data_IF_806649208018
#
_entry.id   IF_806649208018
#
_cell.length_a   1.000
_cell.length_b   1.000
_cell.length_c   1.000
_cell.angle_alpha   90.00
_cell.angle_beta   90.00
_cell.angle_gamma   90.00
#
_symmetry.space_group_name_H-M   'P 1'
#
loop_
_entity.id
_entity.type
_entity.pdbx_description
1 polymer ?
#
# COMPACT_ATOMS: atom_id res chain seq x y z
N UNK A 1 30.67 -18.07 23.24
CA UNK A 1 31.17 -18.05 21.37
C UNK A 1 29.98 -18.83 20.94
N UNK A 2 28.92 -19.99 21.18
CA UNK A 2 27.81 -20.61 20.67
C UNK A 2 26.60 -19.89 20.70
N UNK A 3 26.78 -18.74 21.80
CA UNK A 3 25.49 -18.09 22.04
C UNK A 3 25.19 -17.22 20.93
N UNK A 4 26.58 -16.42 20.34
CA UNK A 4 26.11 -15.42 19.12
C UNK A 4 26.13 -16.12 17.75
N UNK A 5 25.63 -16.89 17.85
CA UNK A 5 25.59 -17.43 16.28
C UNK A 5 24.23 -17.99 16.16
N UNK A 6 23.66 -17.79 17.16
CA UNK A 6 21.74 -18.63 17.37
C UNK A 6 21.12 -17.10 16.90
N UNK A 7 21.25 -15.74 17.42
CA UNK A 7 20.91 -14.61 16.84
C UNK A 7 21.02 -14.17 15.30
N UNK A 8 21.85 -14.90 14.91
CA UNK A 8 22.10 -15.05 13.37
C UNK A 8 21.25 -16.64 12.14
N UNK A 9 20.09 -17.05 12.73
CA UNK A 9 19.66 -17.56 11.84
C UNK A 9 18.68 -16.99 11.25
N UNK A 10 19.33 -16.71 9.32
CA UNK A 10 18.26 -16.05 8.71
C UNK A 10 17.30 -17.01 8.05
N UNK A 11 16.25 -17.14 8.93
CA UNK A 11 14.99 -18.32 8.26
C UNK A 11 13.83 -18.25 8.95
N UNK A 12 12.63 -17.34 9.14
CA UNK A 12 12.08 -17.22 7.45
C UNK A 12 10.98 -16.20 8.55
N UNK A 13 10.45 -14.67 7.89
CA UNK A 13 9.33 -14.11 8.50
C UNK A 13 8.16 -15.18 8.91
N UNK A 14 7.59 -15.54 9.68
CA UNK A 14 6.35 -15.95 10.31
C UNK A 14 5.72 -15.91 8.73
N UNK A 15 5.03 -17.39 8.20
CA UNK A 15 4.18 -17.40 6.78
C UNK A 15 2.63 -17.01 7.48
N UNK A 16 1.63 -16.72 6.49
CA UNK A 16 0.52 -16.03 7.18
C UNK A 16 -0.42 -16.46 6.09
N UNK A 17 -1.59 -16.76 6.59
CA UNK A 17 -2.79 -16.68 5.03
C UNK A 17 -2.81 -15.67 4.50
N UNK A 18 -2.30 -14.94 4.62
CA UNK A 18 -2.54 -13.90 3.75
C UNK A 18 -1.13 -13.49 3.22
N UNK A 19 0.00 -13.86 3.53
CA UNK A 19 1.04 -13.57 3.25
C UNK A 19 1.12 -14.03 1.28
N UNK A 20 2.05 -12.94 0.85
CA UNK A 20 2.04 -13.26 -0.84
C UNK A 20 3.07 -14.10 -1.46
N UNK A 21 3.00 -14.69 -2.42
CA UNK A 21 4.63 -15.06 -3.37
C UNK A 21 5.22 -13.88 -3.72
N UNK A 22 7.03 -14.27 -3.64
CA UNK A 22 7.80 -13.49 -3.18
C UNK A 22 7.96 -12.82 -4.40
N UNK A 23 6.97 -12.69 -5.89
CA UNK A 23 6.91 -11.77 -6.83
C UNK A 23 6.40 -10.55 -6.27
N UNK A 24 5.41 -10.62 -5.39
CA UNK A 24 4.83 -9.54 -5.03
C UNK A 24 5.67 -8.33 -4.39
N UNK A 25 6.54 -8.56 -3.92
CA UNK A 25 7.55 -7.70 -3.39
C UNK A 25 8.59 -7.31 -4.55
N UNK A 26 8.32 -7.80 -5.95
CA UNK A 26 8.64 -6.63 -6.78
C UNK A 26 8.17 -5.11 -7.04
N UNK A 27 6.91 -4.93 -6.58
CA UNK A 27 6.24 -3.79 -6.46
C UNK A 27 7.16 -2.87 -5.88
N UNK A 28 7.60 -3.17 -4.64
CA UNK A 28 9.09 -2.47 -3.75
C UNK A 28 9.85 -1.75 -4.78
N UNK A 29 10.29 -2.65 -5.79
CA UNK A 29 11.18 -2.12 -6.37
C UNK A 29 11.16 -0.92 -7.70
N UNK A 30 9.86 -1.34 -8.05
CA UNK A 30 8.66 -0.74 -9.25
C UNK A 30 8.93 0.85 -8.37
N UNK A 31 8.23 1.20 -7.22
CA UNK A 31 7.83 1.99 -6.38
C UNK A 31 9.27 2.57 -6.16
N UNK A 32 10.42 2.44 -5.76
CA UNK A 32 11.95 3.04 -5.71
C UNK A 32 11.93 3.72 -6.79
N UNK A 33 12.08 3.03 -7.91
CA UNK A 33 12.26 3.25 -9.40
C UNK A 33 11.27 4.74 -9.79
N UNK A 34 10.19 4.63 -9.31
CA UNK A 34 9.28 5.83 -9.44
C UNK A 34 10.14 6.87 -8.43
N UNK A 35 10.12 6.81 -7.12
CA UNK A 35 10.34 7.64 -6.51
C UNK A 35 11.59 8.07 -6.66
N UNK A 36 12.59 7.61 -7.12
CA UNK A 36 14.23 8.41 -7.65
C UNK A 36 13.79 9.31 -8.68
N UNK A 37 12.42 9.08 -9.52
CA UNK A 37 12.27 9.85 -10.65
C UNK A 37 11.31 10.45 -9.92
N UNK A 38 10.20 10.75 -9.09
CA UNK A 38 10.11 11.77 -8.37
C UNK A 38 10.56 12.97 -7.84
N UNK A 39 11.74 12.11 -7.24
CA UNK A 39 12.39 13.28 -6.13
C UNK A 39 13.38 13.61 -6.91
N UNK A 40 13.99 13.86 -8.42
CA UNK A 40 14.54 14.73 -9.52
C UNK A 40 13.40 15.39 -10.02
N UNK A 41 11.72 14.70 -10.49
CA UNK A 41 10.78 15.51 -10.85
C UNK A 41 10.70 17.12 -10.03
N UNK A 42 10.43 16.74 -8.73
CA UNK A 42 9.86 17.66 -7.47
C UNK A 42 11.16 18.90 -8.43
N UNK A 43 12.14 18.68 -8.81
CA UNK A 43 12.77 20.39 -8.57
C UNK A 43 12.18 21.23 -9.84
N UNK A 44 11.46 20.65 -11.10
CA UNK A 44 10.89 21.40 -12.05
C UNK A 44 10.00 22.62 -11.70
N UNK A 45 10.08 23.51 -11.99
CA UNK A 45 9.64 25.11 -11.54
C UNK A 45 7.82 24.65 -11.55
N UNK A 46 7.65 24.04 -12.71
CA UNK A 46 5.98 24.00 -12.71
C UNK A 46 5.11 23.17 -11.95
N UNK A 47 5.99 22.53 -11.04
CA UNK A 47 5.23 21.68 -9.76
C UNK A 47 5.49 21.71 -8.73
N UNK A 48 6.01 23.42 -8.16
CA UNK A 48 6.89 23.39 -7.08
C UNK A 48 5.57 23.60 -5.93
N UNK A 49 4.38 24.21 -6.41
CA UNK A 49 3.37 24.76 -5.54
C UNK A 49 3.11 23.15 -4.88
N UNK A 50 2.54 22.40 -5.98
CA UNK A 50 1.91 20.87 -5.38
C UNK A 50 2.30 20.26 -4.72
N UNK A 51 4.16 20.09 -4.91
CA UNK A 51 5.08 19.59 -3.59
C UNK A 51 5.38 20.40 -2.85
N UNK A 52 5.24 21.35 -2.28
CA UNK A 52 5.55 22.15 -1.23
C UNK A 52 3.83 21.80 -0.48
N UNK A 53 2.84 22.14 -0.86
CA UNK A 53 1.36 22.42 -0.06
C UNK A 53 0.89 21.32 0.10
N UNK A 54 1.08 20.60 -1.90
CA UNK A 54 0.27 19.19 -1.61
C UNK A 54 0.70 17.97 -0.56
N UNK A 55 1.84 17.14 -0.88
CA UNK A 55 2.89 16.41 -0.27
C UNK A 55 3.13 17.17 0.91
N UNK A 56 4.46 17.89 0.90
CA UNK A 56 4.78 19.07 2.08
C UNK A 56 5.47 18.16 3.51
N UNK A 57 5.41 18.56 4.22
CA UNK A 57 5.99 17.88 5.50
C UNK A 57 5.08 16.59 5.88
N UNK A 58 4.07 15.79 4.85
CA UNK A 58 4.25 14.77 5.30
C UNK A 58 5.53 13.54 4.68
N UNK A 59 5.92 13.95 3.86
CA UNK A 59 6.77 13.38 2.67
C UNK A 59 8.25 13.10 3.65
N UNK A 60 8.25 13.67 4.18
CA UNK A 60 9.64 13.66 5.16
C UNK A 60 9.04 12.74 6.45
N UNK A 61 7.82 13.23 6.99
CA UNK A 61 7.51 12.50 7.94
C UNK A 61 7.62 10.91 7.76
N UNK A 62 7.06 10.43 6.28
CA UNK A 62 6.87 8.89 5.75
C UNK A 62 8.22 8.52 5.74
N UNK A 63 9.59 9.70 4.73
CA UNK A 63 10.79 8.92 4.70
C UNK A 63 11.30 8.54 6.26
N UNK A 64 11.09 9.40 7.44
CA UNK A 64 11.71 9.10 8.75
C UNK A 64 10.99 7.63 9.13
N UNK A 65 9.84 7.54 9.44
CA UNK A 65 8.84 6.47 9.74
C UNK A 65 9.54 5.21 8.61
N UNK A 66 9.45 5.29 7.82
CA UNK A 66 10.56 4.40 6.55
C UNK A 66 11.11 3.81 7.00
N UNK A 67 12.09 4.89 6.84
CA UNK A 67 13.89 4.80 7.83
C UNK A 67 13.34 3.36 9.36
N UNK A 68 12.47 4.47 9.72
CA UNK A 68 12.76 3.30 10.99
C UNK A 68 12.19 2.40 11.42
N UNK A 69 10.90 2.35 10.46
CA UNK A 69 10.28 0.84 10.02
C UNK A 69 11.82 -0.29 9.86
N UNK A 70 12.45 0.13 8.82
CA UNK A 70 13.42 -0.69 8.43
C UNK A 70 14.79 -1.17 9.16
N UNK A 71 14.77 -0.34 10.00
CA UNK A 71 15.86 -0.19 11.40
C UNK A 71 15.01 -1.47 11.99
N UNK A 72 13.67 -1.33 12.33
CA UNK A 72 13.08 -2.21 13.46
C UNK A 72 12.66 -3.59 12.75
N UNK A 73 12.73 -3.77 11.71
CA UNK A 73 12.87 -4.57 11.25
C UNK A 73 14.06 -5.92 11.31
N UNK A 74 14.91 -5.19 11.57
CA UNK A 74 16.21 -6.06 12.05
C UNK A 74 16.06 -6.54 13.39
N UNK A 75 15.37 -5.86 14.19
CA UNK A 75 14.92 -5.88 15.52
C UNK A 75 13.64 -7.14 15.90
N UNK A 76 13.07 -7.44 15.04
CA UNK A 76 12.28 -8.56 14.64
C UNK A 76 11.13 -7.90 15.77
N UNK A 77 11.08 -7.01 16.16
CA UNK A 77 10.06 -6.17 16.50
C UNK A 77 8.64 -6.44 15.76
N UNK A 78 7.81 -7.11 15.71
CA UNK A 78 6.64 -7.52 15.02
C UNK A 78 5.58 -6.35 15.35
N UNK A 79 5.09 -6.27 16.08
CA UNK A 79 4.08 -5.61 16.67
C UNK A 79 4.40 -3.78 16.40
N UNK A 80 5.56 -3.46 16.75
CA UNK A 80 6.28 -2.33 16.80
C UNK A 80 6.27 -1.92 14.94
N UNK A 81 6.78 -2.82 14.54
CA UNK A 81 6.98 -2.80 13.18
C UNK A 81 5.56 -2.45 12.32
N UNK A 82 4.64 -3.35 12.51
CA UNK A 82 3.47 -2.94 12.43
C UNK A 82 2.51 -1.43 12.73
N UNK A 83 2.96 -1.01 13.68
CA UNK A 83 2.13 0.30 14.09
C UNK A 83 2.92 1.27 13.56
N UNK A 84 4.10 1.02 13.06
CA UNK A 84 4.87 2.30 12.44
C UNK A 84 4.52 2.34 11.03
N UNK A 85 4.46 0.92 10.32
CA UNK A 85 4.01 1.01 9.18
C UNK A 85 2.44 1.00 8.89
N UNK A 86 1.68 1.22 9.80
CA UNK A 86 0.25 1.67 9.90
C UNK A 86 0.50 3.13 9.74
N UNK A 87 0.84 3.52 10.69
CA UNK A 87 1.48 5.05 10.58
C UNK A 87 1.72 6.10 9.58
N UNK A 88 2.41 5.23 9.02
CA UNK A 88 3.33 6.06 8.21
C UNK A 88 2.41 5.63 6.03
N UNK A 89 1.48 4.41 6.54
CA UNK A 89 0.43 4.60 5.89
C UNK A 89 -0.87 5.21 5.79
N UNK A 90 -1.37 5.80 7.34
CA UNK A 90 -2.34 6.72 7.38
C UNK A 90 -1.43 8.55 6.91
N UNK A 91 -0.24 8.63 6.98
CA UNK A 91 0.57 9.91 6.28
C UNK A 91 0.00 9.82 4.66
N UNK A 92 0.92 8.86 4.23
CA UNK A 92 0.20 8.29 2.71
C UNK A 92 -1.32 8.70 2.37
N UNK A 93 -2.28 7.98 2.83
CA UNK A 93 -3.45 8.17 2.43
C UNK A 93 -3.97 9.63 2.69
N UNK A 94 -3.46 10.41 3.96
CA UNK A 94 -3.71 11.89 3.96
C UNK A 94 -2.89 12.30 2.52
N UNK A 95 -1.67 12.26 2.05
CA UNK A 95 -1.01 12.78 1.08
C UNK A 95 -1.75 12.54 -0.12
N UNK A 96 -2.27 11.27 -0.41
CA UNK A 96 -3.00 10.88 -1.08
C UNK A 96 -4.33 11.41 -1.51
N UNK A 97 -4.97 11.59 -0.21
CA UNK A 97 -6.26 12.78 -0.60
C UNK A 97 -6.03 14.24 -1.30
N UNK A 98 -4.99 14.80 0.13
CA UNK A 98 -4.56 15.85 -0.42
C UNK A 98 -4.21 16.32 -1.90
N UNK A 99 -3.74 15.38 -2.41
CA UNK A 99 -3.10 15.38 -4.35
C UNK A 99 -4.60 15.48 -5.24
N UNK A 100 -5.06 14.29 -4.57
CA UNK A 100 -6.53 13.84 -5.39
C UNK A 100 -7.47 15.03 -5.37
N UNK A 101 -7.73 15.92 -4.18
CA UNK A 101 -8.53 16.50 -3.79
C UNK A 101 -8.52 18.56 -3.98
N UNK A 102 -7.51 18.49 -3.68
CA UNK A 102 -6.60 19.83 -3.50
C UNK A 102 -5.71 20.11 -4.58
N UNK A 103 -5.30 19.19 -5.22
CA UNK A 103 -4.27 19.80 -6.26
C UNK A 103 -4.31 18.49 -7.56
N UNK A 104 -5.15 19.06 -8.28
CA UNK A 104 -5.52 18.52 -9.82
C UNK A 104 -4.23 18.41 -10.25
N UNK A 105 -3.90 17.17 -11.36
CA UNK A 105 -2.92 17.04 -11.99
C UNK A 105 -2.56 17.98 -12.94
N UNK A 106 -1.92 19.11 -13.51
CA UNK A 106 -1.97 20.41 -14.79
C UNK A 106 -1.77 19.17 -15.92
N UNK A 107 -0.83 18.29 -15.70
CA UNK A 107 -0.77 17.67 -17.10
C UNK A 107 -0.32 16.06 -16.54
N UNK A 108 -0.20 15.19 -17.78
CA UNK A 108 0.31 13.44 -18.18
C UNK A 108 0.74 13.37 -16.99
N UNK A 109 2.48 14.07 -16.88
CA UNK A 109 3.65 13.50 -15.83
C UNK A 109 3.23 14.09 -14.79
N UNK A 110 2.84 14.89 -14.24
CA UNK A 110 1.83 14.89 -12.91
C UNK A 110 1.58 14.18 -12.36
N UNK A 111 0.25 13.83 -13.34
CA UNK A 111 -0.25 12.78 -13.18
C UNK A 111 0.29 11.11 -12.98
N UNK A 112 1.03 11.26 -13.56
CA UNK A 112 1.84 9.78 -13.44
C UNK A 112 2.98 9.93 -12.78
N UNK A 113 3.80 10.72 -12.52
CA UNK A 113 5.23 11.16 -11.57
C UNK A 113 4.67 11.38 -10.27
N UNK A 114 3.72 12.18 -9.99
CA UNK A 114 3.23 12.06 -8.18
C UNK A 114 1.96 11.57 -8.07
N UNK A 115 0.64 12.13 -8.53
CA UNK A 115 -0.79 10.89 -8.45
C UNK A 115 -0.49 9.56 -7.98
N UNK A 116 0.09 9.02 -9.52
CA UNK A 116 0.18 7.05 -9.58
C UNK A 116 1.31 7.04 -9.12
N UNK A 117 2.24 8.02 -8.63
CA UNK A 117 3.37 6.90 -7.48
C UNK A 117 2.87 7.37 -6.18
N UNK A 118 2.05 7.99 -5.59
CA UNK A 118 1.33 8.27 -4.41
C UNK A 118 0.11 7.39 -4.35
N UNK A 119 -0.62 6.33 -5.10
CA UNK A 119 -1.42 5.69 -5.45
C UNK A 119 -0.73 4.64 -5.23
N UNK A 120 0.49 4.36 -6.25
CA UNK A 120 0.47 2.71 -5.54
C UNK A 120 1.15 2.61 -4.47
N UNK A 121 2.25 4.09 -3.87
CA UNK A 121 2.44 3.23 -2.41
C UNK A 121 1.50 3.51 -1.40
N UNK A 122 0.68 4.14 -1.86
CA UNK A 122 -0.46 4.23 -0.75
C UNK A 122 -1.22 2.64 -0.67
N UNK A 123 -2.00 2.11 -1.79
CA UNK A 123 -2.56 0.83 -2.01
C UNK A 123 -1.49 -0.46 -1.57
N UNK A 124 -0.03 0.18 -1.85
CA UNK A 124 0.56 -1.12 -1.70
C UNK A 124 0.91 -1.30 -0.21
N UNK A 125 1.23 -0.30 0.36
CA UNK A 125 1.02 0.40 2.14
C UNK A 125 0.05 -0.27 3.17
N UNK A 126 -1.08 -0.37 2.47
CA UNK A 126 -2.40 -0.38 3.08
C UNK A 126 -2.35 -2.12 3.26
N UNK A 127 -2.05 -2.51 2.03
CA UNK A 127 -2.01 -4.38 1.92
C UNK A 127 -0.47 -4.79 3.28
N UNK A 128 0.82 -4.06 2.90
CA UNK A 128 1.93 -4.32 3.89
C UNK A 128 1.05 -4.02 5.15
N UNK A 129 0.52 -2.96 5.81
CA UNK A 129 0.62 -2.46 6.76
C UNK A 129 -0.94 -3.48 7.71
N UNK A 130 -1.83 -4.10 6.80
CA UNK A 130 -2.57 -5.23 6.98
C UNK A 130 -2.44 -7.03 7.25
N UNK A 131 -0.66 -6.76 6.29
CA UNK A 131 0.04 -8.29 6.55
C UNK A 131 1.04 -8.02 7.73
N UNK A 132 1.31 -6.71 8.00
CA UNK A 132 2.39 -6.72 9.40
C UNK A 132 1.63 -7.01 10.92
N UNK A 133 -0.10 -6.90 10.63
CA UNK A 133 -0.36 -6.97 12.05
C UNK A 133 -0.95 -8.84 11.75
N UNK A 134 -1.07 -8.84 10.48
CA UNK A 134 -0.86 -11.06 10.88
C UNK A 134 0.02 -11.17 11.36
N UNK A 135 1.26 -10.83 10.44
CA UNK A 135 2.68 -11.51 11.22
C UNK A 135 2.80 -11.22 12.43
N UNK A 136 1.91 -9.65 13.34
CA UNK A 136 2.98 -9.58 14.47
C UNK A 136 1.38 -10.03 15.23
N UNK A 137 0.93 -10.19 15.09
CA UNK A 137 -0.57 -10.85 16.28
C UNK A 137 -1.17 -12.76 15.42
N UNK A 138 -0.08 -13.31 16.25
CA UNK A 138 -0.34 -14.98 15.64
C UNK A 138 -2.20 -15.06 15.87
N UNK A 139 -2.83 -14.70 16.71
CA UNK A 139 -4.16 -15.15 16.98
C UNK A 139 -5.02 -14.24 15.44
N UNK A 140 -4.75 -13.32 14.95
CA UNK A 140 -5.50 -13.06 13.58
C UNK A 140 -5.20 -14.18 12.52
N UNK A 141 -3.97 -14.74 12.49
CA UNK A 141 -3.99 -16.00 11.54
C UNK A 141 -4.96 -17.49 11.41
N UNK A 142 -5.94 -16.84 11.55
CA UNK A 142 -7.36 -17.85 10.99
C UNK A 142 -8.18 -17.36 9.47
N UNK A 143 -7.99 -18.33 9.01
CA UNK A 143 -8.93 -18.85 8.33
C UNK A 143 -9.38 -17.92 8.17
N UNK A 144 -10.90 -17.61 8.92
CA UNK A 144 -12.02 -16.70 8.54
C UNK A 144 -11.94 -15.24 9.24
N UNK A 145 -10.96 -14.55 9.86
CA UNK A 145 -10.07 -13.34 9.92
C UNK A 145 -9.63 -13.29 8.88
N UNK A 146 -8.56 -14.11 8.18
CA UNK A 146 -7.91 -13.35 7.22
C UNK A 146 -8.55 -13.79 5.95
N UNK A 147 -10.04 -14.29 5.54
CA UNK A 147 -11.17 -14.19 4.83
C UNK A 147 -11.61 -12.35 4.78
N UNK A 148 -11.94 -12.22 5.97
CA UNK A 148 -12.69 -11.09 6.12
C UNK A 148 -11.70 -9.95 5.82
N UNK A 149 -10.11 -9.72 6.15
CA UNK A 149 -9.27 -9.08 6.10
C UNK A 149 -9.07 -8.56 4.37
N UNK A 150 -9.64 -9.69 3.73
CA UNK A 150 -9.02 -9.91 2.06
C UNK A 150 -10.12 -9.33 1.73
N UNK A 151 -11.41 -9.64 2.01
CA UNK A 151 -12.71 -8.88 1.98
C UNK A 151 -12.76 -7.37 1.77
N UNK A 152 -12.05 -6.96 2.95
CA UNK A 152 -11.82 -5.54 3.39
C UNK A 152 -11.16 -5.48 2.39
N UNK A 153 -9.73 -5.51 2.32
CA UNK A 153 -9.12 -5.22 1.09
C UNK A 153 -9.52 -4.88 -0.17
N UNK A 154 -10.51 -5.95 -0.62
CA UNK A 154 -11.51 -6.28 -2.04
C UNK A 154 -12.19 -4.92 -2.25
N UNK A 155 -13.13 -4.68 -0.59
CA UNK A 155 -13.99 -3.69 -0.67
C UNK A 155 -13.54 -2.22 -0.97
N UNK A 156 -12.18 -2.26 -0.21
CA UNK A 156 -11.38 -0.85 -0.27
C UNK A 156 -11.07 -0.40 -2.00
N UNK A 157 -10.37 -1.57 -2.35
CA UNK A 157 -10.26 -1.42 -3.72
C UNK A 157 -11.21 -1.17 -4.83
N UNK A 158 -12.26 -1.89 -4.71
CA UNK A 158 -13.19 -1.52 -5.47
C UNK A 158 -14.26 -0.21 -4.80
N UNK A 159 -14.12 0.56 -3.59
CA UNK A 159 -14.50 1.72 -3.56
C UNK A 159 -13.75 2.67 -4.29
N UNK A 160 -11.96 2.88 -4.07
CA UNK A 160 -11.22 3.52 -4.66
C UNK A 160 -11.67 3.81 -6.56
N UNK A 161 -11.98 2.17 -7.12
CA UNK A 161 -12.58 2.54 -8.66
C UNK A 161 -13.87 2.76 -9.09
N UNK A 162 -14.85 2.72 -8.18
CA UNK A 162 -15.95 3.09 -8.71
C UNK A 162 -16.90 4.04 -8.16
N UNK A 163 -16.81 4.04 -6.42
CA UNK A 163 -17.50 4.98 -5.53
C UNK A 163 -16.77 6.06 -4.91
N UNK A 164 -15.57 6.16 -5.01
CA UNK A 164 -15.25 7.51 -4.85
C UNK A 164 -15.57 8.76 -5.78
N UNK A 165 -15.77 7.61 -6.85
CA UNK A 165 -16.01 8.89 -7.60
C UNK A 165 -17.67 9.66 -7.87
N UNK A 166 -18.54 8.49 -7.83
CA UNK A 166 -19.91 9.17 -7.32
C UNK A 166 -20.39 9.71 -6.25
N UNK A 167 -20.03 9.56 -5.14
CA UNK A 167 -20.56 9.88 -3.69
C UNK A 167 -20.05 11.47 -3.86
N UNK A 168 -18.82 11.62 -3.91
CA UNK A 168 -18.06 13.33 -3.94
C UNK A 168 -18.71 13.84 -5.31
N UNK A 169 -19.08 13.38 -6.53
CA UNK A 169 -19.87 14.31 -7.30
C UNK A 169 -21.32 14.13 -6.80
N UNK A 170 -21.88 13.26 -5.76
CA UNK A 170 -23.41 13.70 -5.65
C UNK A 170 -23.93 15.01 -4.23
N UNK A 171 -21.98 14.94 -3.96
CA UNK A 171 -22.43 15.82 -2.86
C UNK A 171 -21.66 17.35 -2.83
N UNK A 172 -20.94 17.31 -4.14
CA UNK A 172 -20.18 18.82 -4.87
C UNK A 172 -20.41 18.42 -6.33
N UNK A 173 -21.14 19.15 -6.63
CA UNK A 173 -21.85 19.56 -8.13
C UNK A 173 -20.91 20.12 -8.83
N UNK A 174 -19.59 19.94 -8.61
CA UNK A 174 -18.86 20.60 -9.69
C UNK A 174 -17.58 19.38 -9.87
N UNK A 175 -17.65 18.15 -9.33
CA UNK A 175 -16.55 17.38 -8.99
C UNK A 175 -17.00 16.22 -9.70
N UNK A 176 -15.58 16.21 -10.66
CA UNK A 176 -15.42 15.02 -11.65
C UNK A 176 -14.25 14.07 -11.37
N UNK A 177 -14.49 12.94 -9.86
CA UNK A 177 -13.41 12.84 -9.75
C UNK A 177 -12.99 11.73 -10.72
N UNK A 178 -11.80 11.48 -10.64
CA UNK A 178 -11.50 10.10 -11.91
C UNK A 178 -11.11 9.12 -11.14
N UNK A 179 -11.91 8.07 -11.10
CA UNK A 179 -11.63 6.52 -10.93
C UNK A 179 -10.18 5.98 -10.96
N UNK A 180 -9.33 6.03 -9.79
CA UNK A 180 -8.03 5.26 -9.98
C UNK A 180 -7.87 3.77 -9.65
N UNK A 181 -7.73 3.40 -11.23
CA UNK A 181 -7.51 1.97 -11.70
C UNK A 181 -6.05 1.64 -11.25
N UNK A 182 -5.40 2.77 -10.86
CA UNK A 182 -4.27 2.46 -10.30
C UNK A 182 -3.86 1.46 -9.10
N UNK A 183 -4.15 2.55 -8.35
CA UNK A 183 -4.46 1.93 -6.87
C UNK A 183 -4.76 0.69 -6.58
N UNK A 184 -6.27 0.18 -7.33
CA UNK A 184 -6.41 -0.97 -7.51
C UNK A 184 -6.37 -1.92 -8.11
N UNK A 185 -5.36 -1.70 -9.32
CA UNK A 185 -4.57 -2.69 -10.04
C UNK A 185 -3.84 -3.18 -8.81
N UNK A 186 -3.07 -2.40 -8.34
CA UNK A 186 -1.93 -2.52 -7.19
C UNK A 186 -2.91 -3.81 -6.46
N UNK A 187 -3.86 -3.36 -5.59
CA UNK A 187 -4.28 -4.50 -4.89
C UNK A 187 -4.70 -5.69 -5.25
N UNK A 188 -5.18 -5.96 -6.42
CA UNK A 188 -5.32 -6.70 -7.28
C UNK A 188 -4.34 -7.77 -7.56
N UNK A 189 -2.98 -7.07 -7.74
CA UNK A 189 -1.93 -7.45 -7.79
C UNK A 189 -1.24 -8.25 -6.05
N UNK A 190 -1.47 -7.61 -5.39
CA UNK A 190 -1.47 -8.45 -3.93
C UNK A 190 -2.53 -9.55 -3.59
N UNK A 191 -3.57 -9.43 -4.19
CA UNK A 191 -4.72 -10.47 -4.34
C UNK A 191 -4.18 -11.91 -5.04
N UNK A 192 -3.68 -11.44 -6.27
CA UNK A 192 -3.16 -12.34 -6.93
C UNK A 192 -1.78 -13.06 -6.63
N UNK A 193 -1.01 -12.40 -5.76
CA UNK A 193 0.30 -12.69 -5.05
C UNK A 193 0.07 -13.77 -3.55
N UNK A 194 -1.47 -13.84 -3.29
CA UNK A 194 -2.15 -13.82 -1.93
C UNK A 194 -2.35 -15.27 -2.64
N UNK A 195 -3.19 -15.03 -3.70
CA UNK A 195 -3.87 -17.13 -4.10
C UNK A 195 -2.67 -17.57 -5.05
N UNK A 196 -1.67 -17.07 -5.12
CA UNK A 196 -0.84 -17.67 -6.00
C UNK A 196 0.36 -18.80 -4.96
N UNK A 197 0.26 -18.04 -3.78
CA UNK A 197 0.89 -18.60 -2.42
C UNK A 197 0.39 -19.65 -1.64
N UNK A 198 -1.06 -19.05 -1.62
CA UNK A 198 -2.12 -20.23 -0.77
C UNK A 198 -3.11 -21.10 -1.33
N UNK A 199 -2.58 -21.92 -2.87
CA UNK A 199 -3.19 -22.42 -4.05
C UNK A 199 -3.49 -24.10 -3.13
N UNK A 200 -3.27 -24.47 -1.94
CA UNK A 200 -4.08 -25.43 -1.43
C UNK A 200 -5.04 -24.87 -0.07
N UNK A 201 -5.26 -23.39 -0.16
CA UNK A 201 -6.43 -22.92 0.57
C UNK A 201 -7.65 -22.36 -0.22
N UNK A 202 -8.39 -23.21 -0.18
CA UNK A 202 -9.57 -23.14 -1.36
C UNK A 202 -10.60 -21.82 -1.32
N UNK A 203 -10.87 -21.51 0.29
CA UNK A 203 -11.56 -20.44 0.59
C UNK A 203 -10.62 -19.32 0.49
N UNK A 204 -9.66 -18.90 0.48
CA UNK A 204 -8.64 -17.73 0.11
C UNK A 204 -9.06 -17.71 -1.30
N UNK A 205 -8.57 -18.70 -2.20
CA UNK A 205 -8.04 -18.84 -3.49
C UNK A 205 -9.57 -18.21 -3.69
N UNK A 206 -10.86 -18.71 -3.54
CA UNK A 206 -11.91 -17.80 -4.03
C UNK A 206 -12.47 -17.09 -3.55
N UNK A 207 -11.90 -16.32 -2.70
CA UNK A 207 -12.13 -15.17 -2.18
C UNK A 207 -10.95 -13.94 -2.86
N UNK A 208 -10.08 -14.30 -3.14
CA UNK A 208 -9.02 -13.25 -3.88
C UNK A 208 -9.52 -13.51 -5.21
N UNK A 209 -10.11 -14.62 -6.14
CA UNK A 209 -10.19 -14.44 -7.31
C UNK A 209 -11.38 -13.94 -7.93
N UNK A 210 -12.41 -14.10 -6.61
CA UNK A 210 -13.63 -12.94 -6.62
C UNK A 210 -13.23 -11.72 -6.73
N UNK A 211 -12.47 -11.65 -5.79
CA UNK A 211 -12.02 -10.04 -5.78
C UNK A 211 -11.66 -8.97 -6.72
N UNK A 212 -10.76 -10.09 -7.28
CA UNK A 212 -9.68 -9.77 -8.58
C UNK A 212 -11.01 -9.34 -9.91
N UNK A 213 -12.20 -10.45 -9.79
CA UNK A 213 -13.07 -10.12 -10.87
C UNK A 213 -14.24 -8.75 -10.44
N UNK A 214 -14.12 -8.49 -9.45
CA UNK A 214 -14.91 -7.17 -8.92
C UNK A 214 -14.28 -5.93 -9.32
N UNK A 215 -12.96 -6.24 -8.96
CA UNK A 215 -12.44 -4.65 -9.09
C UNK A 215 -12.13 -4.43 -10.61
N UNK A 216 -11.75 -5.58 -11.67
CA UNK A 216 -11.35 -5.47 -13.01
C UNK A 216 -12.12 -5.58 -13.91
#
# INVERSE_FOLDING_TARGET
VVAFTQLVNPTTVPDTNISPAVYTSRLSALLYFLLIIFAIYQWSAQVNDVIVDGVSYNFIIIGILYGSWFLITLFRLYLVEAIIHTTFTVFLVITYYKLEYYYPPEGIFDNLLIHKVFSIWTAYSLYGSTLGFWIAIPALDNLTLSIIALIILICIGWFVVDYYPTIISFFIIDYSPKSDFIFSAVIVWCLIGVAARQVDVLPIIVTTTTGIGLIS
#
